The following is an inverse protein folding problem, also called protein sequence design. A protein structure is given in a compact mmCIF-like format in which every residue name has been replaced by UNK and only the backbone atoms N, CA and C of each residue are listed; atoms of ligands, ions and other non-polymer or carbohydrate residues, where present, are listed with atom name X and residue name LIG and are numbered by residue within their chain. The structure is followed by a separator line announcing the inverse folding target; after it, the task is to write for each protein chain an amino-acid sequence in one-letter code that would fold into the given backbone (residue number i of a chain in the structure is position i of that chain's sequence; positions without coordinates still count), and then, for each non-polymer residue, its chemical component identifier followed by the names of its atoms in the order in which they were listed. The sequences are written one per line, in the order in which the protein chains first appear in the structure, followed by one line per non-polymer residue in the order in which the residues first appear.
data_IF_787022944013
#
_entry.id   IF_787022944013
#
_cell.length_a   1.000
_cell.length_b   1.000
_cell.length_c   1.000
_cell.angle_alpha   90.00
_cell.angle_beta   90.00
_cell.angle_gamma   90.00
#
_symmetry.space_group_name_H-M   'P 1'
#
loop_
_entity.id
_entity.type
_entity.pdbx_description
1 polymer ?
#
# COMPACT_ATOMS: atom_id res chain seq x y z
N UNK A 1 11.16 -17.80 -14.88
CA UNK A 1 9.98 -18.16 -13.60
C UNK A 1 8.87 -17.24 -13.78
N UNK A 2 7.43 -17.39 -13.57
CA UNK A 2 6.98 -16.40 -13.78
C UNK A 2 5.84 -16.27 -12.15
N UNK A 3 5.80 -14.95 -11.72
CA UNK A 3 5.46 -14.52 -10.81
C UNK A 3 4.02 -13.63 -10.64
N UNK A 4 3.46 -13.36 -9.86
CA UNK A 4 2.02 -12.29 -9.95
C UNK A 4 1.92 -12.18 -8.55
N UNK A 5 2.35 -10.45 -8.15
CA UNK A 5 2.02 -9.95 -6.42
C UNK A 5 1.02 -8.87 -6.76
N UNK A 6 0.37 -8.23 -6.51
CA UNK A 6 -0.76 -7.61 -6.18
C UNK A 6 -0.51 -5.81 -5.23
N UNK A 7 -0.63 -4.80 -6.20
CA UNK A 7 -0.87 -3.74 -5.71
C UNK A 7 -2.10 -3.30 -5.93
N UNK A 8 -2.56 -1.92 -5.57
CA UNK A 8 -3.65 -1.46 -6.27
C UNK A 8 -3.61 0.50 -6.59
N UNK A 9 -4.21 0.81 -7.93
CA UNK A 9 -3.89 2.20 -7.97
C UNK A 9 -5.65 3.09 -7.05
N UNK A 10 -5.08 4.09 -6.64
CA UNK A 10 -6.09 4.92 -5.97
C UNK A 10 -6.26 5.70 -6.97
N UNK A 11 -8.12 5.87 -7.30
CA UNK A 11 -8.39 7.19 -7.93
C UNK A 11 -9.58 7.81 -7.25
N UNK A 12 -9.09 9.16 -6.38
CA UNK A 12 -10.26 9.66 -5.72
C UNK A 12 -10.12 8.62 -4.37
N UNK A 13 -11.64 8.34 -4.38
CA UNK A 13 -12.04 7.75 -3.38
C UNK A 13 -12.04 5.96 -3.43
N UNK A 14 -11.94 5.76 -4.88
CA UNK A 14 -12.21 4.11 -5.24
C UNK A 14 -10.52 3.96 -5.24
N UNK A 15 -9.96 2.51 -5.42
CA UNK A 15 -8.74 1.80 -5.84
C UNK A 15 -9.13 0.51 -6.71
N UNK A 16 -8.12 0.56 -7.79
CA UNK A 16 -8.35 -0.66 -8.98
C UNK A 16 -7.20 -1.89 -8.60
N UNK A 17 -7.13 -2.83 -8.57
CA UNK A 17 -6.22 -3.88 -8.35
C UNK A 17 -5.55 -3.79 -9.16
N UNK A 18 -4.34 -3.73 -9.22
CA UNK A 18 -3.05 -3.98 -9.94
C UNK A 18 -2.12 -5.05 -10.17
N UNK A 19 -2.39 -5.56 -10.95
CA UNK A 19 -1.67 -7.23 -11.28
C UNK A 19 -0.46 -7.30 -11.77
N UNK A 20 1.41 -7.39 -10.81
CA UNK A 20 2.16 -7.09 -11.31
C UNK A 20 2.89 -8.70 -11.77
N UNK A 21 3.32 -8.84 -13.06
CA UNK A 21 3.50 -10.02 -13.26
C UNK A 21 4.97 -9.77 -13.54
N UNK A 22 5.99 -10.47 -13.21
CA UNK A 22 6.94 -10.82 -12.88
C UNK A 22 7.71 -12.12 -13.82
N UNK A 23 8.19 -12.08 -14.82
CA UNK A 23 9.29 -12.68 -15.43
C UNK A 23 10.35 -12.74 -15.08
N UNK A 24 11.66 -14.04 -14.78
CA UNK A 24 12.57 -13.80 -15.01
C UNK A 24 13.19 -14.98 -16.06
N UNK A 25 13.86 -14.87 -17.28
CA UNK A 25 14.50 -15.19 -18.16
C UNK A 25 16.53 -15.39 -18.16
N UNK A 26 16.96 -15.81 -18.49
CA UNK A 26 18.53 -15.73 -19.20
C UNK A 26 19.21 -14.63 -19.24
N UNK A 27 19.96 -13.24 -19.15
CA UNK A 27 20.16 -12.32 -19.74
C UNK A 27 20.60 -11.31 -17.86
N UNK A 28 20.66 -9.81 -18.88
CA UNK A 28 20.80 -9.30 -17.61
C UNK A 28 19.64 -7.72 -17.80
N UNK A 29 18.87 -7.46 -18.43
CA UNK A 29 18.22 -6.75 -18.51
C UNK A 29 16.81 -6.59 -17.71
N UNK A 30 16.53 -5.15 -17.81
CA UNK A 30 15.30 -4.65 -17.01
C UNK A 30 14.13 -4.22 -17.74
N UNK A 31 13.26 -4.60 -17.67
CA UNK A 31 11.57 -3.93 -18.30
C UNK A 31 11.02 -3.99 -17.47
N UNK A 32 9.96 -2.98 -17.56
CA UNK A 32 8.91 -2.67 -16.81
C UNK A 32 7.62 -1.71 -17.99
N UNK A 33 6.55 -2.28 -18.14
CA UNK A 33 5.78 -2.23 -18.92
C UNK A 33 3.82 -2.15 -18.51
N UNK A 34 3.12 -1.14 -18.89
CA UNK A 34 2.28 -1.38 -18.45
C UNK A 34 1.70 -0.07 -18.00
N UNK A 35 2.01 1.20 -18.70
CA UNK A 35 1.55 2.21 -18.13
C UNK A 35 2.37 3.11 -17.02
N UNK A 36 3.85 2.89 -16.59
CA UNK A 36 4.24 3.54 -15.69
C UNK A 36 4.66 4.81 -16.11
N UNK A 37 4.62 5.68 -15.07
CA UNK A 37 4.76 7.03 -14.54
C UNK A 37 6.45 7.02 -14.29
N UNK A 38 7.12 8.22 -14.68
CA UNK A 38 8.66 8.27 -13.84
C UNK A 38 8.83 7.79 -12.45
N UNK A 39 7.69 7.61 -11.66
CA UNK A 39 8.00 7.90 -10.26
C UNK A 39 8.65 5.99 -10.92
N UNK A 40 7.25 5.36 -10.92
CA UNK A 40 7.34 4.24 -10.99
C UNK A 40 8.74 3.62 -11.56
N UNK A 41 9.27 4.01 -13.21
CA UNK A 41 10.48 3.99 -13.53
C UNK A 41 11.63 3.97 -12.62
N UNK A 42 11.06 5.05 -11.80
CA UNK A 42 12.90 5.13 -10.99
C UNK A 42 12.40 4.24 -9.44
N UNK A 43 11.80 3.44 -9.77
CA UNK A 43 11.35 2.39 -8.30
C UNK A 43 12.85 1.36 -8.38
N UNK A 44 13.17 0.94 -9.68
CA UNK A 44 13.95 0.32 -10.09
C UNK A 44 15.25 0.86 -9.21
N UNK A 45 16.19 2.02 -9.24
CA UNK A 45 17.10 2.48 -8.44
C UNK A 45 16.88 2.27 -6.81
N UNK A 46 15.60 2.71 -6.19
CA UNK A 46 15.56 2.67 -4.71
C UNK A 46 15.12 1.31 -4.55
N UNK A 47 14.94 0.26 -4.96
CA UNK A 47 14.82 -1.21 -4.97
C UNK A 47 16.31 -1.65 -4.52
N UNK A 48 17.31 -1.56 -5.70
CA UNK A 48 18.25 -1.92 -5.72
C UNK A 48 19.21 -1.50 -4.50
N UNK A 49 18.98 -0.54 -4.31
CA UNK A 49 19.65 0.58 -3.05
C UNK A 49 19.46 -0.05 -1.61
N UNK A 50 17.91 -0.29 -1.75
CA UNK A 50 17.38 -0.67 -0.35
C UNK A 50 17.03 -2.48 -0.35
N UNK A 51 17.42 -3.34 -1.27
CA UNK A 51 18.21 -4.22 -1.16
C UNK A 51 19.55 -4.48 -0.97
N UNK A 52 20.29 -3.74 -1.06
CA UNK A 52 21.97 -4.14 -0.94
C UNK A 52 22.00 -3.75 0.25
N UNK A 53 21.48 -2.79 0.78
CA UNK A 53 21.83 -2.01 2.45
C UNK A 53 20.80 -3.24 3.35
N UNK A 54 19.98 -3.79 2.99
CA UNK A 54 19.90 -4.86 3.90
C UNK A 54 20.40 -6.21 3.52
N UNK A 55 21.22 -6.49 2.39
CA UNK A 55 21.99 -7.62 2.65
C UNK A 55 21.55 -8.80 1.66
N UNK A 56 20.47 -8.19 0.70
CA UNK A 56 20.01 -8.92 -0.99
C UNK A 56 20.77 -8.35 -1.46
N UNK A 57 20.87 -9.28 -2.95
CA UNK A 57 21.29 -8.80 -3.88
C UNK A 57 20.25 -8.69 -4.82
N UNK A 58 20.40 -8.22 -6.08
CA UNK A 58 19.48 -7.60 -7.32
C UNK A 58 19.43 -8.94 -8.02
N UNK A 59 18.72 -9.61 -8.12
CA UNK A 59 18.74 -10.67 -9.35
C UNK A 59 19.50 -10.14 -10.72
N UNK A 60 20.40 -11.07 -10.97
CA UNK A 60 21.01 -10.94 -12.58
C UNK A 60 20.28 -11.50 -13.81
N UNK A 61 19.20 -11.63 -13.73
CA UNK A 61 18.56 -12.19 -14.38
C UNK A 61 17.64 -11.08 -15.80
N UNK A 62 17.45 -11.34 -16.67
CA UNK A 62 16.28 -10.54 -17.52
C UNK A 62 15.18 -10.91 -16.78
N UNK A 63 14.80 -9.33 -16.35
CA UNK A 63 13.64 -8.91 -15.68
C UNK A 63 12.40 -8.77 -16.49
N UNK A 64 11.74 -9.00 -16.84
CA UNK A 64 10.18 -8.43 -17.40
C UNK A 64 9.21 -7.86 -16.55
N UNK A 65 9.11 -7.26 -15.95
CA UNK A 65 7.67 -6.48 -15.46
C UNK A 65 6.46 -6.02 -15.86
N UNK A 66 5.42 -6.89 -15.80
CA UNK A 66 4.25 -6.09 -16.14
C UNK A 66 2.96 -5.81 -15.49
N UNK A 67 2.75 -4.42 -15.45
CA UNK A 67 1.64 -3.80 -14.28
C UNK A 67 0.45 -3.83 -15.53
N UNK A 68 -0.54 -4.71 -15.27
CA UNK A 68 -1.88 -4.97 -15.71
C UNK A 68 -2.69 -4.16 -14.61
N UNK A 69 -4.16 -4.04 -15.06
CA UNK A 69 -4.54 -3.37 -16.52
C UNK A 69 -3.75 -2.34 -16.80
N UNK A 70 -3.57 -2.50 -18.82
CA UNK A 70 -2.20 -1.12 -19.25
C UNK A 70 -3.33 -0.42 -19.41
N UNK A 71 -4.48 0.24 -19.31
CA UNK A 71 -5.40 1.17 -19.58
C UNK A 71 -5.51 1.78 -18.20
N UNK A 72 -4.61 2.01 -17.18
CA UNK A 72 -5.34 2.29 -16.03
C UNK A 72 -3.53 3.26 -15.71
N UNK A 73 -3.23 4.06 -15.48
CA UNK A 73 -1.69 5.07 -14.98
C UNK A 73 -1.37 4.57 -13.68
N UNK A 74 0.04 3.47 -13.57
CA UNK A 74 0.34 3.55 -12.19
C UNK A 74 1.18 5.03 -11.73
N UNK A 75 0.74 5.86 -10.50
CA UNK A 75 1.36 7.09 -10.47
C UNK A 75 1.72 7.19 -9.22
N UNK A 76 3.24 7.45 -8.94
CA UNK A 76 3.58 7.39 -7.57
C UNK A 76 4.87 5.98 -7.43
N UNK A 77 5.73 6.78 -6.13
CA UNK A 77 6.18 5.23 -5.69
C UNK A 77 5.70 3.93 -4.77
N UNK A 78 4.90 4.25 -4.15
CA UNK A 78 3.92 3.36 -3.75
C UNK A 78 3.95 1.90 -3.84
N UNK A 79 4.46 1.48 -5.37
CA UNK A 79 4.66 0.31 -6.24
C UNK A 79 5.95 -0.49 -5.61
N UNK A 80 6.74 0.38 -5.21
CA UNK A 80 8.10 -0.37 -4.83
C UNK A 80 8.32 -1.39 -3.80
N UNK A 81 7.58 -1.32 -2.95
CA UNK A 81 7.48 -2.82 -2.10
C UNK A 81 6.95 -3.87 -2.81
N UNK A 82 5.89 -3.83 -3.76
CA UNK A 82 5.45 -5.32 -4.14
C UNK A 82 6.37 -5.45 -5.41
N UNK A 83 6.82 -4.47 -6.00
CA UNK A 83 8.07 -4.62 -7.27
C UNK A 83 9.37 -5.63 -6.83
N UNK A 84 9.86 -4.79 -5.69
CA UNK A 84 10.96 -5.54 -5.00
C UNK A 84 9.99 -6.88 -4.68
N UNK A 85 9.30 -7.52 -4.10
CA UNK A 85 9.09 -8.97 -3.55
C UNK A 85 8.81 -9.62 -4.70
N UNK A 86 8.29 -8.76 -5.97
CA UNK A 86 8.02 -9.89 -7.03
C UNK A 86 9.11 -9.96 -7.90
N UNK A 87 10.71 -8.88 -8.03
CA UNK A 87 11.51 -9.35 -8.43
C UNK A 87 12.43 -10.66 -7.37
N UNK A 88 12.17 -10.55 -6.26
CA UNK A 88 13.12 -11.75 -5.21
C UNK A 88 12.54 -12.99 -5.17
N UNK A 89 10.87 -12.60 -5.46
CA UNK A 89 10.21 -14.10 -5.95
C UNK A 89 9.96 -14.78 -6.99
N UNK A 90 10.27 -13.99 -7.83
CA UNK A 90 10.98 -14.55 -9.55
C UNK A 90 12.25 -14.96 -9.46
N UNK A 91 13.28 -14.60 -8.90
CA UNK A 91 14.46 -14.50 -8.20
C UNK A 91 14.69 -16.06 -7.55
N UNK A 92 13.37 -16.67 -7.13
CA UNK A 92 13.86 -17.65 -6.10
C UNK A 92 14.23 -17.53 -4.67
N UNK A 93 14.79 -15.98 -4.69
CA UNK A 93 15.33 -15.66 -3.40
C UNK A 93 14.07 -15.36 -2.31
N UNK A 94 12.93 -15.53 -2.52
CA UNK A 94 12.15 -15.91 -1.18
C UNK A 94 11.21 -16.60 -2.31
N UNK A 95 10.21 -17.05 -0.87
CA UNK A 95 9.23 -18.11 -1.29
C UNK A 95 8.45 -17.42 -1.95
N UNK A 96 7.73 -18.29 -3.19
CA UNK A 96 6.67 -17.77 -3.74
C UNK A 96 5.20 -18.16 -3.33
N UNK A 97 4.65 -19.36 -2.79
CA UNK A 97 4.04 -19.64 -2.60
C UNK A 97 2.75 -19.13 -1.55
N UNK A 98 3.03 -18.06 -0.83
CA UNK A 98 2.09 -17.29 -0.29
C UNK A 98 2.39 -15.83 -1.48
N UNK A 99 2.78 -15.38 -1.86
CA UNK A 99 2.61 -14.27 -2.76
C UNK A 99 1.05 -13.59 -3.18
N UNK A 100 0.38 -14.38 -4.00
CA UNK A 100 -0.41 -14.21 -4.71
C UNK A 100 -1.53 -13.88 -3.59
N UNK A 101 -1.64 -14.10 -2.25
CA UNK A 101 -2.57 -14.13 -1.39
C UNK A 101 -2.46 -13.04 -0.58
N UNK A 102 -1.31 -12.05 -0.71
CA UNK A 102 -1.50 -10.50 0.07
C UNK A 102 -1.28 -9.52 -1.23
N UNK A 103 -1.98 -8.63 -0.84
CA UNK A 103 -2.06 -7.28 -1.55
C UNK A 103 -1.24 -6.64 -0.83
N UNK A 104 -0.27 -5.71 -1.60
CA UNK A 104 1.03 -4.90 -0.80
C UNK A 104 1.50 -3.54 -1.22
N UNK A 105 1.41 -2.50 -0.57
CA UNK A 105 1.83 -1.35 -0.86
C UNK A 105 2.54 -0.46 -0.16
N UNK A 106 3.55 0.15 -0.56
CA UNK A 106 4.55 1.04 -0.13
C UNK A 106 5.89 1.58 -0.81
N UNK A 107 6.24 2.76 -0.32
CA UNK A 107 7.66 3.26 -0.95
C UNK A 107 8.97 3.14 -0.56
N UNK A 108 9.35 2.41 -0.93
CA UNK A 108 10.68 2.66 -0.22
C UNK A 108 11.76 3.59 -0.20
N UNK A 109 12.50 3.51 0.92
CA UNK A 109 13.86 4.52 1.18
C UNK A 109 14.82 3.78 0.55
N UNK A 110 16.12 4.58 0.51
CA UNK A 110 17.22 3.16 0.11
C UNK A 110 17.89 2.95 1.27
N UNK A 111 17.34 2.77 2.67
CA UNK A 111 17.72 2.33 3.23
C UNK A 111 16.88 1.04 3.72
N UNK A 112 16.05 0.69 2.77
CA UNK A 112 14.74 -0.45 2.86
C UNK A 112 13.51 0.00 3.98
N UNK A 113 13.41 1.08 4.28
CA UNK A 113 12.51 1.44 5.32
C UNK A 113 11.43 2.00 4.40
N UNK A 114 9.88 1.41 5.07
CA UNK A 114 8.95 1.54 4.21
C UNK A 114 8.60 3.17 4.49
N UNK A 115 8.11 4.15 3.54
CA UNK A 115 7.72 5.23 3.52
C UNK A 115 5.78 5.15 3.60
N UNK A 116 5.40 6.25 4.05
CA UNK A 116 4.00 5.50 4.20
C UNK A 116 3.23 6.36 2.68
N UNK A 117 2.05 6.07 2.55
CA UNK A 117 1.29 6.51 1.05
C UNK A 117 0.11 6.74 1.17
N UNK A 118 -0.61 7.24 0.24
CA UNK A 118 -1.73 7.64 0.38
C UNK A 118 -2.54 6.87 -0.03
N UNK A 119 -3.79 6.74 0.47
CA UNK A 119 -5.20 6.31 0.31
C UNK A 119 -5.13 4.70 0.81
N UNK A 120 -4.74 4.34 1.70
CA UNK A 120 -4.46 3.22 2.38
C UNK A 120 -6.18 3.08 2.67
N UNK A 121 -6.82 3.43 3.18
CA UNK A 121 -8.45 3.09 3.44
C UNK A 121 -8.94 2.53 1.98
N UNK A 122 -9.33 2.92 0.98
CA UNK A 122 -9.44 2.23 -0.46
C UNK A 122 -8.60 1.37 -0.86
N UNK A 123 -7.77 1.31 -0.64
CA UNK A 123 -6.34 -0.09 -1.13
C UNK A 123 -7.22 -1.45 0.21
N UNK A 124 -7.55 -0.84 1.12
CA UNK A 124 -7.79 -1.95 1.95
C UNK A 124 -9.01 -2.88 2.24
N UNK A 125 -10.30 -1.84 1.38
CA UNK A 125 -12.08 -1.76 1.17
C UNK A 125 -11.25 -2.60 -0.41
N UNK A 126 -11.04 -2.65 -1.15
CA UNK A 126 -10.44 -3.16 -2.28
C UNK A 126 -9.75 -4.43 -1.96
N UNK A 127 -8.64 -4.54 -1.17
CA UNK A 127 -8.24 -5.84 -0.89
C UNK A 127 -9.27 -6.83 -0.16
N UNK A 128 -10.01 -6.09 0.47
CA UNK A 128 -11.43 -6.67 0.87
C UNK A 128 -12.33 -7.66 0.31
N UNK A 129 -12.48 -6.69 -0.42
CA UNK A 129 -13.43 -7.25 -2.19
C UNK A 129 -13.05 -8.37 -2.96
N UNK A 130 -11.75 -8.25 -3.68
CA UNK A 130 -10.79 -9.36 -3.81
C UNK A 130 -10.82 -10.87 -3.51
N UNK A 131 -10.55 -10.63 -1.93
CA UNK A 131 -10.57 -11.63 -0.94
C UNK A 131 -9.03 -12.21 -0.81
N UNK A 132 -8.58 -11.13 -0.86
CA UNK A 132 -6.73 -11.30 -0.06
C UNK A 132 -7.14 -11.87 1.41
N UNK A 133 -5.84 -12.64 2.08
CA UNK A 133 -5.77 -13.03 3.22
C UNK A 133 -5.37 -12.16 4.16
N UNK A 134 -4.76 -11.30 3.35
CA UNK A 134 -4.21 -9.51 3.96
C UNK A 134 -3.76 -8.91 3.31
N UNK A 135 -3.48 -7.19 4.21
CA UNK A 135 -2.84 -6.29 3.01
C UNK A 135 -2.23 -6.12 4.01
N UNK A 136 -0.35 -5.53 3.54
CA UNK A 136 0.72 -5.52 3.75
C UNK A 136 1.02 -3.53 3.11
N UNK A 137 1.08 -3.14 4.56
CA UNK A 137 1.41 -1.34 4.52
C UNK A 137 2.51 -0.80 5.42
N UNK A 138 2.64 0.17 5.18
CA UNK A 138 3.33 0.68 5.77
C UNK A 138 2.75 1.00 7.29
N UNK A 139 3.74 0.89 8.33
CA UNK A 139 3.27 1.12 9.61
C UNK A 139 2.47 2.23 9.90
N UNK A 140 2.71 3.45 9.35
CA UNK A 140 1.99 4.72 9.45
C UNK A 140 0.14 4.39 9.25
N UNK A 141 0.42 3.82 8.40
CA UNK A 141 -0.86 3.35 7.55
C UNK A 141 -1.51 1.99 8.02
N UNK A 142 -1.19 1.77 8.63
CA UNK A 142 -1.59 0.35 9.23
C UNK A 142 -3.48 0.63 9.96
N UNK A 143 -3.22 1.59 10.80
CA UNK A 143 -4.40 2.23 11.36
C UNK A 143 -5.61 2.00 11.28
N UNK A 144 -5.23 3.52 9.93
CA UNK A 144 -6.24 3.58 8.67
C UNK A 144 -6.79 2.45 8.08
N UNK A 145 -6.03 1.72 7.65
CA UNK A 145 -6.15 0.46 6.72
C UNK A 145 -7.47 -0.82 7.82
N UNK A 146 -6.70 -0.74 9.28
CA UNK A 146 -7.56 -1.63 9.88
C UNK A 146 -8.76 -1.39 10.28
N UNK A 147 -9.25 -0.05 10.13
CA UNK A 147 -10.92 0.23 10.12
C UNK A 147 -11.72 -1.00 9.83
N UNK A 148 -11.00 -1.33 8.42
CA UNK A 148 -11.73 -2.13 7.36
C UNK A 148 -11.91 -3.58 8.38
N UNK A 149 -13.11 -3.86 8.20
CA UNK A 149 -13.66 -5.78 8.95
C UNK A 149 -13.27 -6.72 8.18
N UNK A 150 -12.91 -7.34 8.54
CA UNK A 150 -13.02 -8.81 7.73
C UNK A 150 -11.32 -9.21 6.51
N UNK A 151 -10.71 -8.11 6.89
CA UNK A 151 -9.02 -7.98 6.28
C UNK A 151 -8.50 -7.83 6.89
N UNK A 152 -6.88 -9.21 7.48
CA UNK A 152 -5.70 -8.77 8.11
C UNK A 152 -4.93 -7.78 7.54
N UNK A 153 -4.42 -6.42 8.33
CA UNK A 153 -3.82 -5.92 8.38
C UNK A 153 -2.38 -5.74 8.73
N UNK A 154 -1.01 -5.80 7.91
CA UNK A 154 0.21 -5.96 8.85
C UNK A 154 0.51 -4.77 8.44
N UNK A 155 1.21 -4.07 9.34
CA UNK A 155 2.15 -2.67 9.53
C UNK A 155 3.37 -3.14 9.44
N UNK A 156 4.01 -2.62 8.75
CA UNK A 156 5.67 -2.59 8.39
C UNK A 156 6.48 -1.58 8.19
N UNK A 157 7.43 -1.78 8.69
CA UNK A 157 8.55 -0.56 8.75
C UNK A 157 9.98 -0.68 7.45
N UNK A 158 9.90 -2.13 7.28
CA UNK A 158 11.14 -2.23 6.39
C UNK A 158 10.95 -3.08 5.73
N UNK A 159 11.63 -3.57 4.67
CA UNK A 159 11.36 -4.49 3.67
C UNK A 159 11.77 -5.63 4.15
N UNK A 160 13.15 -5.84 5.01
CA UNK A 160 13.42 -6.86 5.78
C UNK A 160 12.59 -7.60 6.20
N UNK A 161 11.18 -6.87 7.20
CA UNK A 161 10.59 -7.48 7.87
C UNK A 161 9.49 -8.68 6.82
N UNK A 162 9.14 -7.67 5.97
CA UNK A 162 8.56 -8.64 4.53
C UNK A 162 8.36 -9.72 3.79
N UNK A 163 10.31 -9.78 3.62
CA UNK A 163 11.62 -10.75 2.72
C UNK A 163 11.16 -12.06 3.99
N UNK A 164 11.48 -11.75 5.27
CA UNK A 164 11.47 -12.59 6.48
C UNK A 164 9.91 -13.22 6.88
N UNK A 165 8.79 -12.58 6.60
CA UNK A 165 7.71 -13.35 6.94
C UNK A 165 7.49 -14.13 5.48
N UNK A 166 7.50 -14.20 4.32
CA UNK A 166 7.68 -14.58 2.89
C UNK A 166 8.42 -15.92 3.18
N UNK A 167 9.72 -16.02 3.61
CA UNK A 167 10.64 -17.28 3.88
C UNK A 167 9.85 -17.59 4.76
N UNK A 168 8.87 -17.50 5.94
CA UNK A 168 8.60 -17.88 6.85
C UNK A 168 9.72 -18.34 8.10
N UNK A 169 10.25 -17.07 8.38
CA UNK A 169 11.58 -16.86 9.53
C UNK A 169 10.74 -16.06 10.73
N UNK A 170 9.71 -14.88 9.81
CA UNK A 170 9.22 -13.86 11.07
C UNK A 170 7.51 -14.17 10.85
N UNK A 171 6.59 -13.94 11.94
CA UNK A 171 5.64 -13.48 11.72
C UNK A 171 5.39 -12.28 11.74
N UNK A 172 4.40 -11.90 10.65
CA UNK A 172 3.73 -10.46 11.02
C UNK A 172 2.49 -10.18 12.04
N UNK A 173 2.73 -9.20 12.71
CA UNK A 173 1.68 -8.72 13.95
C UNK A 173 0.35 -8.45 13.44
N UNK A 174 -0.44 -8.30 13.10
CA UNK A 174 -1.62 -8.24 13.12
C UNK A 174 -2.20 -6.91 13.71
N UNK A 175 -2.57 -5.69 12.94
CA UNK A 175 -3.19 -4.29 13.22
C UNK A 175 -4.57 -4.33 13.25
N UNK A 176 -4.81 -4.27 14.65
CA UNK A 176 -6.25 -4.46 15.40
C UNK A 176 -6.69 -3.27 15.81
N UNK A 177 -7.84 -2.61 14.82
CA UNK A 177 -8.50 -1.47 15.48
C UNK A 177 -9.67 -1.53 16.04
N UNK A 178 -10.51 -1.23 17.37
CA UNK A 178 -11.61 -1.06 17.78
C UNK A 178 -12.23 0.07 17.68
N UNK A 179 -12.98 0.27 16.42
CA UNK A 179 -13.62 1.33 15.73
C UNK A 179 -14.47 1.76 16.87
N UNK A 180 -15.13 1.21 17.65
CA UNK A 180 -16.13 1.57 18.50
C UNK A 180 -15.43 2.53 19.83
N UNK A 181 -14.09 1.69 20.27
CA UNK A 181 -13.58 2.53 21.55
C UNK A 181 -13.08 3.71 21.04
N UNK A 182 -12.20 4.10 19.32
CA UNK A 182 -12.10 4.76 19.48
C UNK A 182 -13.64 5.72 19.26
N UNK A 183 -14.39 5.09 18.63
CA UNK A 183 -15.50 6.53 18.38
C UNK A 183 -15.56 7.05 19.75
N UNK A 184 -16.07 6.48 20.69
CA UNK A 184 -16.02 7.07 22.03
C UNK A 184 -14.87 7.57 23.23
N UNK A 185 -13.98 7.44 22.42
CA UNK A 185 -12.61 8.09 22.97
C UNK A 185 -12.84 9.53 22.41
N UNK A 186 -13.09 9.40 20.94
CA UNK A 186 -12.72 11.08 20.58
C UNK A 186 -14.50 11.77 20.66
N UNK A 187 -15.35 10.99 21.38
CA UNK A 187 -16.53 11.66 21.86
C UNK A 187 -16.55 12.46 22.95
N UNK A 188 -15.60 11.58 23.95
CA UNK A 188 -15.42 12.26 24.92
C UNK A 188 -14.52 13.03 25.06
N UNK A 189 -13.78 13.36 24.07
CA UNK A 189 -12.64 14.65 23.73
C UNK A 189 -13.18 15.88 23.13
N UNK A 190 -14.27 15.87 22.93
CA UNK A 190 -14.91 17.17 22.39
C UNK A 190 -15.67 17.59 23.35
N UNK A 191 -14.54 18.45 24.14
CA UNK A 191 -15.50 19.83 24.74
C UNK A 191 -16.12 20.77 24.65
N UNK A 192 -16.61 20.86 23.02
CA UNK A 192 -17.27 21.99 22.49
C UNK A 192 -19.30 21.71 22.77
N UNK A 193 -18.98 22.40 24.00
CA UNK A 193 -20.26 22.98 24.56
C UNK A 193 -21.13 23.02 23.41
N UNK A 194 -21.78 22.65 22.42
CA UNK A 194 -23.02 22.86 21.39
C UNK A 194 -24.54 24.01 21.90
N UNK A 195 -23.86 23.74 23.63
CA UNK A 195 -25.60 24.51 24.21
C UNK A 195 -25.12 26.09 23.99
N UNK A 196 -23.75 26.77 23.61
CA UNK A 196 -23.20 27.79 23.52
C UNK A 196 -23.08 28.42 21.94
N UNK A 197 -23.62 27.48 21.15
CA UNK A 197 -23.69 28.03 19.60
C UNK A 197 -25.46 29.02 19.94
N UNK A 198 -25.33 30.33 20.16
CA UNK A 198 -26.57 30.95 20.01
C UNK A 198 -26.70 31.17 18.21
N UNK A 199 -27.30 30.15 17.44
CA UNK A 199 -28.36 30.78 16.53
C UNK A 199 -28.53 32.40 16.50
N UNK A 200 -28.14 33.26 16.52
CA UNK A 200 -28.61 34.45 16.17
C UNK A 200 -29.52 34.55 15.06
N UNK A 201 -30.79 34.62 15.34
CA UNK A 201 -31.71 34.71 14.45
C UNK A 201 -31.43 35.49 12.95
N UNK A 202 -31.98 35.43 12.31
CA UNK A 202 -31.62 36.34 10.63
C UNK A 202 -32.61 37.79 11.37
N UNK A 203 -31.88 38.94 11.34
CA UNK A 203 -32.50 39.93 11.23
C UNK A 203 -33.37 39.80 10.41
N UNK A 204 -34.54 40.11 11.03
CA UNK A 204 -35.80 40.46 10.12
C UNK A 204 -35.78 41.97 9.45
N UNK A 205 -35.46 41.77 7.94
CA UNK A 205 -35.89 43.08 6.84
C UNK A 205 -36.96 43.90 7.25
N UNK A 206 -37.02 44.74 8.10
CA UNK A 206 -37.88 45.73 8.02
C UNK A 206 -38.28 46.15 6.55
N UNK A 207 -39.60 46.05 6.48
CA UNK A 207 -39.67 46.79 5.30
C UNK A 207 -39.96 48.13 5.36
N UNK A 208 -38.94 48.72 5.01
CA UNK A 208 -39.84 50.37 4.74
C UNK A 208 -40.71 51.06 3.74
N UNK A 209 -42.20 50.88 3.69
CA UNK A 209 -43.01 51.47 2.95
C UNK A 209 -42.93 53.44 2.83
N UNK A 210 -42.67 53.40 1.70
CA UNK A 210 -42.86 54.99 1.09
C UNK A 210 -43.22 54.47 0.16
#
# INVERSE_FOLDING_TARGET
MLIKVFGAAVQGIDATLITIEVNSSRGCMFYLVGLPDSAVKESHQRIISALQVNGYKMPTSNLVVNMAPADIRKEGSAYDLPLAIGLLGASETISSEKLSRYLMMGELSLDGSIQPIKGALPIAIKAREENFEGLIIPQQNAREAAVVNQLKVYGVSNIKEVIQFFNGERELEQTVVNTREEFYQQQTAFDLDLSLIHISEPTRLQLLSY
#
